data_IF_047263603744
#
_entry.id   IF_047263603744
#
_cell.length_a   1.000
_cell.length_b   1.000
_cell.length_c   1.000
_cell.angle_alpha   90.00
_cell.angle_beta   90.00
_cell.angle_gamma   90.00
#
_symmetry.space_group_name_H-M   'P 1'
#
loop_
_entity.id
_entity.type
_entity.pdbx_description
1 polymer ?
#
# COMPACT_ATOMS: atom_id res chain seq x y z
N UNK A 1 4.64 1.48 -0.08
CA UNK A 1 5.71 2.75 -0.41
C UNK A 1 6.55 2.00 -1.54
N UNK A 2 7.48 0.88 -1.48
CA UNK A 2 8.09 0.30 -2.27
C UNK A 2 7.34 -0.60 -3.00
N UNK A 3 6.03 -0.95 -2.67
CA UNK A 3 4.49 -1.44 -3.48
C UNK A 3 4.27 -1.04 -4.36
N UNK A 4 4.65 0.46 -4.26
CA UNK A 4 3.93 1.26 -5.75
C UNK A 4 5.22 1.04 -6.96
N UNK A 5 6.80 0.23 -6.61
CA UNK A 5 7.46 -0.05 -7.47
C UNK A 5 6.82 -1.01 -8.22
N UNK A 6 6.71 -2.09 -8.26
CA UNK A 6 5.89 -3.18 -8.64
C UNK A 6 4.71 -2.92 -9.45
N UNK A 7 3.94 -2.38 -8.65
CA UNK A 7 2.51 -1.56 -9.58
C UNK A 7 3.04 -0.67 -10.62
N UNK A 8 3.60 -0.13 -10.82
CA UNK A 8 4.59 0.53 -11.97
C UNK A 8 5.40 0.25 -12.86
N UNK A 9 6.23 -0.97 -12.40
CA UNK A 9 6.74 -1.91 -13.42
C UNK A 9 5.83 -2.35 -14.81
N UNK A 10 4.60 -2.90 -14.59
CA UNK A 10 4.29 -3.24 -15.66
C UNK A 10 4.23 -2.11 -16.60
N UNK A 11 4.15 -0.89 -16.35
CA UNK A 11 3.81 0.23 -17.53
C UNK A 11 5.70 0.58 -17.52
N UNK A 12 6.55 0.19 -17.09
CA UNK A 12 7.66 1.21 -17.20
C UNK A 12 8.58 0.09 -18.38
N UNK A 13 7.99 -0.85 -18.78
CA UNK A 13 9.19 -1.55 -19.77
C UNK A 13 10.52 -2.51 -19.15
N UNK A 14 10.24 -2.32 -17.76
CA UNK A 14 11.78 -2.60 -17.35
C UNK A 14 11.41 -4.25 -17.02
N UNK A 15 12.81 -4.83 -17.09
CA UNK A 15 13.13 -6.46 -17.46
C UNK A 15 12.60 -6.76 -15.52
N UNK A 16 12.04 -7.77 -15.46
CA UNK A 16 11.51 -7.87 -14.08
C UNK A 16 12.55 -8.35 -13.11
N UNK A 17 13.39 -9.18 -13.54
CA UNK A 17 14.87 -9.40 -12.66
C UNK A 17 15.55 -7.66 -12.00
N UNK A 18 15.60 -6.79 -13.12
CA UNK A 18 15.89 -5.29 -12.95
C UNK A 18 14.93 -4.66 -11.59
N UNK A 19 13.90 -4.86 -12.08
CA UNK A 19 12.73 -4.63 -10.82
C UNK A 19 13.26 -4.92 -9.51
N UNK A 20 12.85 -6.34 -9.17
CA UNK A 20 14.01 -6.93 -8.13
C UNK A 20 14.85 -6.70 -7.62
N UNK A 21 15.87 -6.03 -8.01
CA UNK A 21 16.90 -5.56 -7.80
C UNK A 21 16.82 -3.97 -7.23
N UNK A 22 16.19 -3.26 -8.01
CA UNK A 22 15.60 -1.88 -7.83
C UNK A 22 15.36 -1.61 -6.82
N UNK A 23 13.97 -2.55 -5.64
CA UNK A 23 13.49 -2.70 -5.23
C UNK A 23 14.54 -3.17 -4.00
N UNK A 24 15.31 -4.42 -3.63
CA UNK A 24 16.45 -4.65 -2.90
C UNK A 24 17.47 -2.71 -2.67
N UNK A 25 17.62 -2.11 -3.99
CA UNK A 25 18.74 -1.19 -3.72
C UNK A 25 17.68 0.30 -2.97
N UNK A 26 16.72 0.22 -3.34
CA UNK A 26 15.69 1.06 -2.87
C UNK A 26 15.69 0.86 -1.42
N UNK A 27 15.35 -0.36 -1.17
CA UNK A 27 15.14 -0.71 1.00
C UNK A 27 16.91 -0.05 1.34
N UNK A 28 17.84 -0.91 1.03
CA UNK A 28 18.91 -0.67 1.31
C UNK A 28 19.76 0.73 1.49
N UNK A 29 19.18 1.53 0.39
CA UNK A 29 19.48 3.43 0.33
C UNK A 29 18.99 3.66 1.80
N UNK A 30 17.51 3.81 1.63
CA UNK A 30 16.28 3.91 2.11
C UNK A 30 16.83 3.93 4.11
N UNK A 31 17.07 2.71 4.31
CA UNK A 31 17.82 1.72 5.12
C UNK A 31 19.03 3.41 5.88
N UNK A 32 19.73 2.80 4.86
CA UNK A 32 21.17 3.71 5.56
C UNK A 32 21.11 5.44 5.72
N UNK A 33 20.10 6.26 5.05
CA UNK A 33 19.44 6.95 4.80
C UNK A 33 18.89 7.36 5.80
N UNK A 34 17.84 6.86 6.30
CA UNK A 34 17.08 6.86 8.12
C UNK A 34 17.79 6.54 9.05
N UNK A 35 18.93 5.60 9.40
CA UNK A 35 19.79 5.75 10.24
C UNK A 35 20.72 6.90 10.12
N UNK A 36 20.74 7.19 8.94
CA UNK A 36 21.88 8.76 9.21
C UNK A 36 20.94 9.65 9.95
N UNK A 37 20.14 9.54 9.12
CA UNK A 37 18.70 10.85 9.87
C UNK A 37 18.83 10.88 11.25
N UNK A 38 18.43 9.87 11.82
CA UNK A 38 18.62 9.12 13.48
C UNK A 38 19.99 9.97 13.87
N UNK A 39 20.66 9.19 13.55
CA UNK A 39 22.27 9.42 14.33
C UNK A 39 22.56 10.69 14.39
N UNK A 40 22.27 11.70 13.27
CA UNK A 40 22.32 13.15 13.15
C UNK A 40 21.56 14.06 13.87
N UNK A 41 20.31 13.58 14.02
CA UNK A 41 19.09 14.34 14.97
C UNK A 41 19.56 13.78 16.14
N UNK A 42 19.96 12.30 16.54
CA UNK A 42 20.21 12.52 18.16
C UNK A 42 22.05 12.87 18.63
N UNK A 43 22.71 13.16 17.52
CA UNK A 43 23.71 14.01 17.42
C UNK A 43 23.40 15.75 18.18
N UNK A 44 22.72 16.10 17.82
CA UNK A 44 22.06 17.62 17.46
C UNK A 44 21.39 18.39 18.47
N UNK A 45 20.80 16.69 19.42
CA UNK A 45 19.82 16.88 20.88
C UNK A 45 20.14 15.88 21.33
N UNK A 46 19.91 16.84 22.90
CA UNK A 46 19.56 16.59 23.78
C UNK A 46 18.76 15.19 24.20
N UNK A 47 18.15 13.93 24.61
CA UNK A 47 17.14 13.14 24.83
C UNK A 47 16.09 14.05 25.22
N UNK A 48 16.17 15.01 25.98
CA UNK A 48 15.40 15.94 27.02
C UNK A 48 14.67 16.83 25.58
N UNK A 49 15.20 17.13 24.53
CA UNK A 49 15.45 17.64 23.64
C UNK A 49 14.45 17.30 22.45
N UNK A 50 14.75 16.15 22.36
CA UNK A 50 14.41 14.99 21.43
C UNK A 50 13.02 14.91 21.52
N UNK A 51 12.12 14.70 22.78
CA UNK A 51 11.59 14.09 23.49
C UNK A 51 10.22 15.53 23.01
N UNK A 52 10.79 16.61 23.54
CA UNK A 52 9.79 17.99 23.05
C UNK A 52 10.15 18.52 21.75
N UNK A 53 10.72 17.69 20.85
CA UNK A 53 10.40 18.34 20.11
C UNK A 53 9.69 17.63 18.87
N UNK A 54 8.75 18.83 18.00
CA UNK A 54 7.48 18.20 16.95
C UNK A 54 8.39 17.94 15.54
N UNK A 55 9.82 18.76 15.45
CA UNK A 55 10.42 18.40 14.16
C UNK A 55 12.18 18.02 14.77
N UNK A 56 12.33 17.24 14.87
CA UNK A 56 13.39 16.66 15.76
C UNK A 56 14.57 17.43 14.90
N UNK A 57 14.53 16.61 13.69
CA UNK A 57 15.39 16.92 12.67
C UNK A 57 15.79 18.14 12.24
N UNK A 58 15.11 19.08 12.24
CA UNK A 58 15.25 20.35 11.88
C UNK A 58 15.36 21.15 12.98
N UNK A 59 15.44 21.17 14.09
CA UNK A 59 15.77 21.42 15.76
C UNK A 59 17.01 20.62 15.58
N UNK A 60 17.55 19.85 15.30
CA UNK A 60 18.70 19.35 15.24
C UNK A 60 19.97 19.85 14.54
N UNK A 61 19.60 20.43 13.40
CA UNK A 61 19.90 21.23 12.18
C UNK A 61 20.36 22.99 12.70
N UNK A 62 19.34 23.50 13.41
CA UNK A 62 19.22 24.47 13.90
C UNK A 62 20.30 24.48 14.67
N UNK A 63 20.29 23.64 16.10
CA UNK A 63 21.38 23.70 17.09
C UNK A 63 22.69 23.21 16.63
N UNK A 64 23.08 22.50 15.54
CA UNK A 64 24.39 22.25 15.43
C UNK A 64 24.87 23.15 14.04
N UNK A 65 23.92 24.54 13.63
CA UNK A 65 24.27 25.23 12.27
C UNK A 65 24.54 26.69 13.57
N UNK A 66 23.51 26.81 14.24
CA UNK A 66 23.07 28.08 14.90
C UNK A 66 22.38 28.80 13.85
N UNK A 67 21.53 27.95 13.20
CA UNK A 67 20.79 28.96 11.67
C UNK A 67 19.22 28.40 11.15
N UNK A 68 18.67 29.32 11.70
CA UNK A 68 17.36 29.03 11.50
C UNK A 68 17.58 29.13 9.55
N UNK A 69 17.73 29.51 8.82
CA UNK A 69 18.46 29.31 7.50
C UNK A 69 18.24 28.37 6.85
N UNK A 70 19.54 27.28 7.73
CA UNK A 70 19.80 26.01 7.51
C UNK A 70 18.34 24.51 8.27
N UNK A 71 18.09 25.13 8.76
CA UNK A 71 16.79 24.27 8.74
C UNK A 71 15.74 24.75 8.13
N UNK A 72 15.19 25.90 7.60
CA UNK A 72 14.05 26.12 7.06
C UNK A 72 14.36 25.64 5.77
N UNK A 73 15.78 25.57 5.26
CA UNK A 73 16.05 24.39 3.90
C UNK A 73 15.93 23.30 3.78
N UNK A 74 16.38 22.77 5.17
CA UNK A 74 15.84 21.33 5.30
C UNK A 74 14.11 21.09 5.24
N UNK A 75 13.39 21.68 6.01
CA UNK A 75 11.44 21.89 6.24
C UNK A 75 11.47 21.87 4.79
N UNK A 76 11.91 23.30 3.68
CA UNK A 76 11.51 23.04 2.18
C UNK A 76 12.11 21.77 1.50
N UNK A 77 13.44 20.96 1.60
CA UNK A 77 13.63 20.07 1.41
C UNK A 77 12.14 18.85 1.64
N UNK A 78 12.18 18.72 2.77
CA UNK A 78 11.40 18.25 3.32
C UNK A 78 10.03 17.99 2.57
N UNK A 79 9.51 18.45 2.83
CA UNK A 79 8.04 19.27 2.27
C UNK A 79 7.78 18.87 0.24
N UNK A 80 9.23 19.01 0.22
CA UNK A 80 9.55 18.80 -1.38
C UNK A 80 8.79 17.10 -1.59
N UNK A 81 9.96 16.38 -0.66
CA UNK A 81 10.18 14.87 -0.57
C UNK A 81 8.87 14.78 -0.53
N UNK A 82 8.14 15.14 0.42
CA UNK A 82 6.58 15.07 0.83
C UNK A 82 5.50 15.02 -0.20
N UNK A 83 5.71 16.01 -0.76
CA UNK A 83 4.49 16.56 -2.44
C UNK A 83 5.01 15.13 -3.28
N UNK A 84 6.53 14.55 -3.48
CA UNK A 84 6.31 14.21 -4.89
C UNK A 84 6.36 12.44 -4.34
N UNK A 85 6.47 12.44 -2.66
CA UNK A 85 5.71 10.98 -2.43
C UNK A 85 4.10 10.87 -2.32
N UNK A 86 3.59 12.17 -2.29
CA UNK A 86 2.40 11.99 -2.59
C UNK A 86 1.38 11.66 -3.91
N UNK A 87 2.54 12.56 -4.85
CA UNK A 87 2.28 11.94 -6.11
C UNK A 87 2.15 10.74 -6.63
N UNK A 88 3.28 9.79 -6.08
CA UNK A 88 3.36 8.22 -6.32
C UNK A 88 2.14 7.62 -5.46
N UNK A 89 2.11 7.88 -4.94
CA UNK A 89 1.15 7.01 -3.80
C UNK A 89 -0.42 7.32 -4.52
N UNK A 90 -0.65 8.51 -4.68
CA UNK A 90 -2.02 8.62 -5.89
C UNK A 90 -2.08 7.59 -7.02
N UNK A 91 -0.74 7.77 -7.48
CA UNK A 91 -1.14 7.21 -8.98
C UNK A 91 -0.88 5.40 -8.48
N UNK A 92 -0.37 5.12 -7.74
CA UNK A 92 -0.38 3.54 -7.29
C UNK A 92 -2.04 3.42 -6.87
N UNK A 93 -2.50 3.98 -5.71
CA UNK A 93 -3.55 3.86 -4.95
C UNK A 93 -5.14 3.69 -6.42
N UNK A 94 -4.75 4.94 -7.09
CA UNK A 94 -5.87 5.11 -8.58
C UNK A 94 -6.20 3.70 -9.05
N UNK A 95 -4.44 3.21 -9.38
CA UNK A 95 -4.46 1.99 -9.96
C UNK A 95 -5.30 0.64 -9.43
N UNK A 96 -4.90 0.92 -8.33
CA UNK A 96 -5.20 -0.54 -7.45
C UNK A 96 -6.84 -0.25 -7.57
N UNK A 97 -7.72 0.89 -7.27
CA UNK A 97 -9.16 0.96 -7.60
C UNK A 97 -9.48 0.92 -8.58
N UNK A 98 -8.86 1.07 -9.42
CA UNK A 98 -9.24 0.85 -10.95
C UNK A 98 -9.14 -1.02 -11.16
N UNK A 99 -8.45 -1.36 -11.25
CA UNK A 99 -8.12 -3.10 -10.61
C UNK A 99 -9.51 -3.63 -10.32
N UNK A 100 -9.74 -2.92 -8.84
CA UNK A 100 -10.65 -3.52 -8.23
C UNK A 100 -12.00 -3.01 -8.36
N UNK A 101 -12.13 -2.32 -9.47
CA UNK A 101 -12.91 -1.68 -10.24
C UNK A 101 -13.74 -2.84 -11.51
N UNK A 102 -12.98 -3.48 -11.80
CA UNK A 102 -12.63 -4.10 -13.32
C UNK A 102 -12.93 -5.58 -13.09
N UNK A 103 -12.91 -6.15 -11.67
CA UNK A 103 -13.19 -6.94 -10.75
C UNK A 103 -14.75 -6.98 -10.57
N UNK A 104 -15.15 -6.33 -10.33
CA UNK A 104 -16.71 -6.04 -10.09
C UNK A 104 -16.91 -5.97 -8.24
N UNK A 105 -15.34 -5.57 -7.85
CA UNK A 105 -15.62 -5.91 -6.46
C UNK A 105 -16.31 -3.93 -5.74
N UNK A 106 -15.76 -2.99 -7.16
CA UNK A 106 -15.85 -1.66 -6.61
C UNK A 106 -16.97 -1.48 -8.00
N UNK A 107 -17.85 -0.17 -8.02
CA UNK A 107 -18.62 0.69 -8.72
C UNK A 107 -17.63 0.73 -10.08
N UNK A 108 -18.24 -0.05 -11.28
CA UNK A 108 -17.74 0.35 -12.82
C UNK A 108 -17.26 1.38 -12.93
N UNK A 109 -17.80 2.72 -12.76
CA UNK A 109 -17.73 4.00 -13.12
C UNK A 109 -16.30 4.29 -12.59
N UNK A 110 -15.15 3.60 -11.62
CA UNK A 110 -14.06 4.02 -11.06
C UNK A 110 -12.94 3.73 -11.98
N UNK A 111 -13.66 2.74 -12.74
CA UNK A 111 -12.55 1.64 -13.68
C UNK A 111 -12.71 2.33 -15.36
N UNK A 112 -13.48 3.64 -15.14
CA UNK A 112 -13.35 4.36 -16.63
C UNK A 112 -11.88 5.24 -16.90
N UNK A 113 -11.11 4.69 -17.59
CA UNK A 113 -9.95 5.74 -18.45
C UNK A 113 -9.58 6.79 -18.74
N UNK A 114 -9.23 7.60 -18.65
CA UNK A 114 -9.05 8.71 -19.73
C UNK A 114 -8.69 8.10 -20.90
N UNK A 115 -9.47 8.89 -22.37
CA UNK A 115 -8.94 8.66 -23.04
C UNK A 115 -7.69 8.57 -23.92
N UNK A 116 -7.53 9.94 -23.84
CA UNK A 116 -5.56 10.07 -24.10
C UNK A 116 -4.61 9.82 -23.34
N UNK A 117 -4.80 10.17 -21.92
CA UNK A 117 -3.52 9.69 -21.28
C UNK A 117 -4.06 8.17 -20.35
N UNK A 118 -4.99 7.95 -20.53
CA UNK A 118 -4.99 6.06 -20.34
C UNK A 118 -5.22 6.18 -18.70
N UNK A 119 -5.09 7.30 -17.81
CA UNK A 119 -5.73 7.51 -16.42
C UNK A 119 -6.79 7.23 -15.51
N UNK A 120 -7.19 6.58 -14.88
CA UNK A 120 -8.42 6.47 -13.87
C UNK A 120 -9.27 7.69 -13.46
N UNK A 121 -9.26 8.47 -14.40
CA UNK A 121 -9.31 10.22 -13.40
C UNK A 121 -10.63 10.04 -12.50
N UNK A 122 -11.55 8.76 -12.18
CA UNK A 122 -12.44 8.81 -11.34
C UNK A 122 -12.02 7.99 -10.21
N UNK A 123 -11.04 7.50 -10.17
CA UNK A 123 -10.75 7.05 -9.28
C UNK A 123 -9.83 7.98 -8.53
N UNK A 124 -9.02 9.01 -9.39
CA UNK A 124 -7.93 10.22 -8.73
C UNK A 124 -9.28 11.15 -8.12
N UNK A 125 -9.84 11.28 -8.42
CA UNK A 125 -11.11 12.41 -8.04
C UNK A 125 -12.10 11.87 -6.74
N UNK A 126 -12.63 10.87 -6.82
CA UNK A 126 -12.55 10.16 -5.08
C UNK A 126 -11.14 10.38 -4.26
N UNK A 127 -10.73 9.82 -4.65
CA UNK A 127 -9.49 9.89 -3.57
C UNK A 127 -8.96 10.96 -3.44
N UNK A 128 -8.88 12.34 -4.30
CA UNK A 128 -8.56 13.65 -4.15
C UNK A 128 -9.99 14.26 -3.04
N UNK A 129 -10.70 13.96 -3.10
CA UNK A 129 -12.19 14.44 -2.67
C UNK A 129 -12.35 13.82 -1.32
N UNK A 130 -11.90 12.53 -1.13
CA UNK A 130 -11.74 12.02 0.53
C UNK A 130 -10.35 12.52 0.75
N UNK A 131 -9.33 12.72 0.69
CA UNK A 131 -8.46 13.15 1.16
C UNK A 131 -8.70 14.84 1.05
N UNK A 132 -9.09 15.16 0.88
CA UNK A 132 -9.59 16.94 1.12
C UNK A 132 -10.61 17.18 2.16
N UNK A 133 -11.80 16.26 2.14
CA UNK A 133 -12.98 16.30 3.29
C UNK A 133 -12.01 15.73 4.68
N UNK A 134 -11.12 14.73 4.72
CA UNK A 134 -10.34 13.78 5.53
C UNK A 134 -9.81 15.29 6.74
N UNK A 135 -9.47 16.69 5.75
CA UNK A 135 -8.63 17.27 6.67
C UNK A 135 -9.58 18.06 7.87
N UNK A 136 -11.11 17.88 7.74
CA UNK A 136 -12.12 18.81 8.49
C UNK A 136 -12.48 17.91 9.75
N UNK A 137 -11.70 16.76 9.89
CA UNK A 137 -11.72 15.60 11.03
C UNK A 137 -10.92 16.15 12.12
N UNK A 138 -10.14 16.78 11.82
CA UNK A 138 -8.98 16.84 13.06
C UNK A 138 -7.47 16.27 13.39
N UNK A 139 -6.81 15.99 13.88
CA UNK A 139 -5.84 15.12 13.95
C UNK A 139 -5.86 14.03 14.92
N UNK A 140 -6.83 13.94 15.76
CA UNK A 140 -7.28 13.18 16.44
C UNK A 140 -7.76 12.02 15.61
N UNK A 141 -8.61 12.37 14.73
CA UNK A 141 -9.09 11.34 13.68
C UNK A 141 -8.06 10.54 12.58
N UNK A 142 -7.74 11.51 12.59
CA UNK A 142 -5.88 11.18 11.36
C UNK A 142 -5.58 10.55 12.18
N UNK A 143 -5.08 10.72 13.44
CA UNK A 143 -4.07 9.57 13.96
C UNK A 143 -4.37 8.18 14.14
N UNK A 144 -5.97 8.65 14.18
CA UNK A 144 -6.59 7.03 14.90
C UNK A 144 -6.61 6.35 13.44
N UNK A 145 -6.87 7.37 12.17
CA UNK A 145 -6.75 5.94 10.78
C UNK A 145 -5.71 5.65 10.33
N UNK A 146 -4.16 6.13 10.67
CA UNK A 146 -3.12 6.04 10.57
C UNK A 146 -3.01 5.05 11.91
N UNK A 147 -3.14 4.74 12.85
CA UNK A 147 -2.77 3.75 13.66
C UNK A 147 -3.42 2.57 13.15
N UNK A 148 -5.02 2.50 12.83
CA UNK A 148 -5.49 1.57 12.34
C UNK A 148 -5.13 0.69 10.86
N UNK A 149 -4.77 1.60 10.23
CA UNK A 149 -4.22 1.50 8.60
C UNK A 149 -2.68 0.46 9.29
N UNK A 150 -1.80 0.73 9.46
CA UNK A 150 -0.81 0.26 10.10
C UNK A 150 -0.92 -1.57 10.36
N UNK A 151 -1.36 -2.02 11.48
CA UNK A 151 -1.99 -3.45 11.17
C UNK A 151 -2.30 -4.31 9.60
N UNK A 152 -3.51 -3.39 9.29
CA UNK A 152 -3.60 -3.96 7.55
C UNK A 152 -2.57 -4.02 6.80
N UNK A 153 -1.44 -3.15 6.73
CA UNK A 153 -0.68 -3.18 6.08
C UNK A 153 -0.09 -4.30 6.02
N UNK A 154 0.58 -4.93 7.46
CA UNK A 154 1.28 -5.93 8.05
C UNK A 154 0.23 -7.11 7.78
N UNK A 155 -0.83 -7.14 7.89
CA UNK A 155 -1.59 -8.26 7.15
C UNK A 155 -1.43 -8.44 5.54
N UNK A 156 -1.56 -7.54 5.07
CA UNK A 156 -1.43 -7.57 3.68
C UNK A 156 -0.06 -8.27 3.78
N UNK A 157 1.43 -7.58 3.62
CA UNK A 157 2.57 -8.28 3.39
C UNK A 157 2.25 -9.59 4.26
N UNK A 158 1.30 -9.78 5.16
CA UNK A 158 1.69 -11.31 5.82
C UNK A 158 1.26 -12.75 4.61
N UNK A 159 -0.52 -11.94 4.01
CA UNK A 159 -0.82 -12.97 2.99
C UNK A 159 0.18 -12.97 1.96
N UNK A 160 0.69 -11.75 0.94
CA UNK A 160 1.67 -11.75 0.08
C UNK A 160 2.85 -13.33 0.85
N UNK A 161 3.24 -12.80 1.35
CA UNK A 161 4.22 -13.87 2.04
C UNK A 161 4.09 -14.95 2.20
N UNK A 162 2.21 -15.87 2.59
CA UNK A 162 2.10 -16.84 2.37
C UNK A 162 1.37 -17.51 0.89
N UNK A 163 1.14 -16.23 0.17
CA UNK A 163 0.87 -16.64 -1.00
C UNK A 163 1.63 -16.88 -1.76
N UNK A 164 3.31 -16.39 -1.53
CA UNK A 164 3.91 -16.52 -2.04
C UNK A 164 4.28 -17.99 -2.17
N UNK A 165 4.60 -18.67 -0.52
CA UNK A 165 4.90 -19.83 -0.19
C UNK A 165 4.24 -20.81 -0.42
N UNK A 166 2.85 -20.55 -0.83
CA UNK A 166 1.52 -22.03 -1.07
C UNK A 166 1.36 -21.76 -2.65
N UNK A 167 2.45 -20.82 -3.88
CA UNK A 167 2.45 -21.05 -4.89
C UNK A 167 3.59 -21.56 -5.68
N UNK A 168 5.07 -21.57 -4.31
CA UNK A 168 5.75 -22.05 -4.57
C UNK A 168 5.67 -23.72 -4.83
N UNK A 169 4.77 -24.01 -3.21
CA UNK A 169 4.70 -25.57 -3.50
C UNK A 169 3.78 -25.88 -4.59
N UNK A 170 2.64 -25.40 -4.99
CA UNK A 170 1.55 -25.52 -6.05
C UNK A 170 1.86 -25.46 -7.43
N UNK A 171 2.40 -24.60 -7.39
CA UNK A 171 2.98 -24.46 -9.18
C UNK A 171 4.56 -24.34 -9.28
N UNK A 172 5.44 -25.77 -9.10
CA UNK A 172 6.87 -25.14 -9.03
C UNK A 172 6.98 -25.33 -10.29
N UNK A 173 6.49 -25.65 -11.54
CA UNK A 173 6.49 -25.63 -13.04
C UNK A 173 6.35 -24.04 -13.62
N UNK A 174 5.70 -23.14 -12.99
CA UNK A 174 5.35 -22.03 -13.29
C UNK A 174 6.94 -20.83 -13.70
N UNK A 175 6.68 -20.66 -14.71
CA UNK A 175 7.98 -19.77 -15.14
C UNK A 175 8.12 -18.57 -14.38
N UNK A 176 9.14 -18.52 -13.44
CA UNK A 176 9.79 -17.15 -12.77
C UNK A 176 10.79 -16.10 -13.41
N UNK A 177 10.26 -15.10 -13.67
CA UNK A 177 11.25 -14.43 -14.41
C UNK A 177 12.72 -13.96 -13.46
N UNK A 178 12.17 -13.90 -11.99
CA UNK A 178 13.15 -13.70 -10.63
C UNK A 178 11.95 -14.39 -10.26
N UNK A 179 13.38 -15.64 -9.99
CA UNK A 179 13.91 -16.42 -8.99
C UNK A 179 14.32 -16.34 -7.38
N UNK A 180 13.77 -15.87 -6.42
CA UNK A 180 14.17 -15.05 -5.28
C UNK A 180 15.01 -16.18 -4.59
N UNK A 181 15.96 -16.42 -3.36
CA UNK A 181 16.90 -17.67 -3.33
C UNK A 181 17.20 -18.71 -3.80
N UNK A 182 17.24 -18.08 -5.29
CA UNK A 182 17.28 -19.43 -6.28
C UNK A 182 17.07 -20.15 -6.65
N UNK A 183 17.54 -21.60 -6.84
CA UNK A 183 16.64 -22.62 -7.85
C UNK A 183 16.85 -23.57 -6.61
N UNK A 184 17.14 -23.70 -4.78
CA UNK A 184 16.71 -24.46 -3.93
C UNK A 184 15.80 -23.79 -3.17
N UNK A 185 15.78 -24.01 -2.10
CA UNK A 185 15.00 -23.85 -0.58
C UNK A 185 15.50 -22.49 -0.49
N UNK A 186 16.18 -21.53 -0.59
CA UNK A 186 16.49 -20.05 -0.15
C UNK A 186 15.46 -19.89 -0.36
N UNK A 187 14.49 -19.77 -1.19
CA UNK A 187 13.33 -18.72 -1.37
C UNK A 187 12.21 -19.32 -0.20
N UNK A 188 11.92 -20.29 0.04
CA UNK A 188 11.29 -21.36 1.20
C UNK A 188 11.71 -20.34 2.15
N UNK A 189 12.72 -20.31 3.03
CA UNK A 189 13.44 -19.91 4.04
C UNK A 189 13.12 -18.37 3.90
N UNK A 190 13.42 -17.35 2.93
CA UNK A 190 12.70 -16.14 3.07
C UNK A 190 11.40 -15.65 3.23
N UNK A 191 10.60 -16.91 2.56
CA UNK A 191 8.75 -16.91 2.63
C UNK A 191 8.54 -17.13 4.10
N UNK A 192 9.00 -18.20 4.72
CA UNK A 192 9.03 -18.48 5.89
C UNK A 192 9.46 -17.04 7.45
N UNK A 193 10.74 -17.23 7.20
CA UNK A 193 11.09 -15.42 7.71
C UNK A 193 10.22 -14.66 7.62
N UNK A 194 9.63 -14.09 6.25
CA UNK A 194 8.69 -12.91 6.61
C UNK A 194 7.36 -13.16 6.92
N UNK A 195 7.13 -14.59 6.74
CA UNK A 195 5.57 -14.78 7.58
C UNK A 195 5.89 -14.79 9.39
N UNK A 196 7.24 -15.52 9.45
CA UNK A 196 7.30 -15.18 11.39
C UNK A 196 7.50 -13.59 11.62
N UNK A 197 8.04 -12.75 11.01
CA UNK A 197 8.65 -11.70 10.88
C UNK A 197 7.23 -10.80 10.59
N UNK A 198 6.24 -10.59 10.23
CA UNK A 198 4.69 -10.08 10.22
C UNK A 198 3.86 -10.63 11.19
N UNK A 199 4.06 -11.92 11.83
CA UNK A 199 3.52 -12.30 12.97
C UNK A 199 3.79 -11.94 14.26
N UNK A 200 4.92 -11.73 14.42
CA UNK A 200 5.88 -10.79 15.16
C UNK A 200 5.66 -9.29 15.38
N UNK A 201 5.65 -9.09 14.01
CA UNK A 201 4.82 -7.42 13.86
C UNK A 201 3.56 -7.46 14.29
N UNK A 202 2.77 -8.11 14.08
CA UNK A 202 1.07 -7.89 14.37
C UNK A 202 0.76 -7.81 16.10
N UNK A 203 1.88 -9.02 16.77
CA UNK A 203 1.73 -9.04 18.03
C UNK A 203 1.94 -7.85 19.48
N UNK A 204 2.88 -6.91 18.12
CA UNK A 204 3.40 -6.12 19.22
C UNK A 204 1.98 -4.78 19.02
N UNK A 205 1.00 -5.12 17.92
CA UNK A 205 -0.52 -4.15 18.32
C UNK A 205 -1.61 -4.86 19.30
N UNK A 206 -1.31 -5.80 20.07
CA UNK A 206 -2.04 -6.21 21.10
C UNK A 206 -1.96 -5.39 22.91
N UNK A 207 -2.70 -5.58 22.90
CA UNK A 207 -2.53 -4.88 24.64
C UNK A 207 -1.78 -5.80 25.53
N UNK A 208 -0.52 -4.35 26.23
CA UNK A 208 0.24 -5.21 27.04
C UNK A 208 1.54 -4.98 26.11
N UNK A 209 1.61 -4.51 24.93
CA UNK A 209 2.65 -4.67 24.21
C UNK A 209 2.97 -2.80 23.60
N UNK A 210 4.27 -2.55 23.33
CA UNK A 210 4.78 -1.50 23.43
C UNK A 210 4.32 -0.60 21.86
N UNK A 211 3.46 -1.05 20.94
CA UNK A 211 3.20 -0.34 19.80
C UNK A 211 1.51 -0.65 19.87
N UNK A 212 0.96 -0.79 21.11
CA UNK A 212 -0.78 -1.18 21.41
C UNK A 212 -1.29 -0.09 21.03
N UNK A 213 -2.40 -0.24 20.26
CA UNK A 213 -3.55 0.42 19.66
C UNK A 213 -4.63 0.94 21.14
N UNK A 214 -5.51 1.59 21.16
CA UNK A 214 -6.16 2.35 21.57
C UNK A 214 -7.67 1.61 21.03
N UNK A 215 -8.82 1.86 21.43
CA UNK A 215 -9.83 1.31 20.92
C UNK A 215 -10.55 1.68 19.38
N UNK A 216 -10.68 3.18 19.55
CA UNK A 216 -10.59 3.81 18.34
C UNK A 216 -10.45 2.92 16.86
N UNK A 217 -8.67 3.14 17.23
CA UNK A 217 -8.22 2.22 16.09
C UNK A 217 -8.51 0.88 15.41
N UNK A 218 -8.90 0.03 16.54
CA UNK A 218 -9.57 -1.20 16.60
C UNK A 218 -10.57 -0.85 15.81
N UNK A 219 -11.61 -0.33 16.34
CA UNK A 219 -13.11 0.22 15.58
C UNK A 219 -12.80 -0.16 13.87
N UNK A 220 -11.67 1.42 14.06
CA UNK A 220 -11.59 1.90 12.60
C UNK A 220 -11.37 0.47 11.23
N UNK A 221 -10.69 -0.23 12.05
CA UNK A 221 -9.88 -1.52 11.65
C UNK A 221 -11.05 -2.01 11.46
N UNK A 222 -11.91 -2.65 12.05
CA UNK A 222 -12.98 -3.98 12.09
C UNK A 222 -14.27 -3.38 11.12
N UNK A 223 -14.31 -1.68 10.91
CA UNK A 223 -15.22 -1.26 10.29
C UNK A 223 -14.54 -1.68 8.50
N UNK A 224 -13.19 -1.39 8.23
CA UNK A 224 -12.43 -1.89 7.08
C UNK A 224 -12.75 -2.97 6.74
N UNK A 225 -12.33 -4.22 7.61
CA UNK A 225 -12.76 -5.42 7.34
C UNK A 225 -14.16 -5.53 6.96
N UNK A 226 -14.66 -4.98 7.56
CA UNK A 226 -16.29 -5.24 7.33
C UNK A 226 -16.66 -4.98 6.13
N UNK A 227 -16.52 -3.69 5.24
CA UNK A 227 -16.30 -3.24 4.06
C UNK A 227 -15.76 -3.93 3.28
N UNK A 228 -14.39 -4.68 3.77
CA UNK A 228 -13.57 -5.38 2.61
C UNK A 228 -14.33 -6.71 1.80
N UNK A 229 -15.39 -7.46 3.41
CA UNK A 229 -15.98 -8.67 3.11
C UNK A 229 -17.29 -8.37 2.58
N UNK A 230 -18.26 -7.27 2.68
CA UNK A 230 -19.42 -6.53 1.70
C UNK A 230 -18.79 -6.56 0.48
N UNK A 231 -17.88 -5.81 -0.17
CA UNK A 231 -17.20 -5.49 -1.18
C UNK A 231 -16.85 -7.09 -1.83
N UNK A 232 -16.47 -7.94 -1.11
CA UNK A 232 -15.97 -9.38 -1.72
C UNK A 232 -17.07 -10.15 -2.15
N UNK A 233 -17.97 -10.31 -1.32
CA UNK A 233 -19.20 -10.87 -0.90
C UNK A 233 -20.31 -10.44 -2.76
N UNK A 234 -19.71 -9.78 -3.01
CA UNK A 234 -20.56 -8.93 -4.27
C UNK A 234 -19.75 -9.21 -5.67
N UNK A 235 -18.77 -10.52 -5.16
CA UNK A 235 -17.79 -10.70 -6.62
C UNK A 235 -18.74 -12.15 -6.85
N UNK A 236 -18.52 -12.42 -8.23
CA UNK A 236 -19.59 -13.53 -8.73
C UNK A 236 -18.48 -14.52 -8.25
N UNK A 237 -19.20 -16.16 -7.59
CA UNK A 237 -18.75 -16.87 -7.21
C UNK A 237 -18.43 -17.96 -7.78
N UNK A 238 -17.70 -19.43 -8.56
CA UNK A 238 -17.59 -20.36 -9.26
C UNK A 238 -16.28 -20.25 -9.93
N UNK A 239 -15.67 -19.27 -9.88
CA UNK A 239 -14.34 -19.18 -10.87
C UNK A 239 -13.28 -19.76 -9.91
N UNK A 240 -12.79 -20.62 -11.37
CA UNK A 240 -11.59 -21.48 -10.54
C UNK A 240 -10.18 -20.46 -10.68
N UNK A 241 -9.43 -20.92 -10.06
CA UNK A 241 -7.68 -20.53 -9.79
C UNK A 241 -7.17 -20.85 -10.81
N UNK A 242 -6.37 -20.22 -12.05
CA UNK A 242 -5.55 -20.36 -13.23
C UNK A 242 -5.27 -19.09 -13.29
N UNK A 243 -4.00 -19.49 -14.61
CA UNK A 243 -3.51 -18.21 -15.32
C UNK A 243 -4.94 -17.42 -15.95
N UNK A 244 -5.97 -17.92 -16.37
CA UNK A 244 -7.11 -17.11 -17.12
C UNK A 244 -8.18 -16.63 -15.79
N UNK A 245 -7.93 -16.50 -15.04
CA UNK A 245 -8.68 -15.91 -14.04
C UNK A 245 -9.16 -14.70 -14.25
N UNK A 246 -8.77 -13.82 -14.32
CA UNK A 246 -8.71 -12.40 -14.91
C UNK A 246 -9.98 -12.36 -16.27
N UNK A 247 -9.65 -13.15 -17.29
CA UNK A 247 -10.53 -13.43 -18.53
C UNK A 247 -11.88 -13.97 -17.71
N UNK A 248 -11.54 -14.82 -17.30
CA UNK A 248 -13.08 -15.29 -16.98
C UNK A 248 -14.00 -14.59 -15.83
N UNK A 249 -13.46 -14.37 -15.16
CA UNK A 249 -14.22 -12.92 -14.18
C UNK A 249 -14.69 -12.13 -15.07
N UNK A 250 -13.78 -11.00 -16.19
CA UNK A 250 -14.87 -10.10 -16.88
C UNK A 250 -15.42 -10.79 -17.75
N UNK A 251 -15.37 -12.00 -18.37
CA UNK A 251 -16.47 -12.73 -19.27
C UNK A 251 -17.56 -13.13 -18.11
N UNK A 252 -17.45 -13.31 -17.06
CA UNK A 252 -18.77 -13.45 -16.01
C UNK A 252 -19.55 -12.18 -15.56
N UNK A 253 -18.78 -11.22 -15.46
CA UNK A 253 -19.01 -10.34 -14.89
C UNK A 253 -20.06 -9.21 -16.07
N UNK A 254 -19.29 -9.28 -17.36
CA UNK A 254 -20.03 -9.21 -18.55
C UNK A 254 -21.10 -9.41 -19.17
N UNK A 255 -21.78 -10.85 -18.56
CA UNK A 255 -22.58 -11.68 -19.02
C UNK A 255 -23.59 -11.34 -17.85
N UNK A 256 -23.19 -11.11 -16.62
CA UNK A 256 -24.49 -10.36 -15.82
C UNK A 256 -24.59 -9.06 -15.93
N UNK A 257 -24.01 -8.70 -16.52
CA UNK A 257 -23.89 -6.97 -16.86
C UNK A 257 -25.03 -6.83 -18.21
N UNK A 258 -24.92 -7.50 -19.10
CA UNK A 258 -26.06 -7.85 -20.45
C UNK A 258 -27.05 -8.54 -19.51
N UNK A 259 -27.00 -9.52 -18.97
CA UNK A 259 -28.45 -9.59 -18.13
C UNK A 259 -29.34 -8.94 -17.31
N UNK A 260 -28.42 -8.19 -16.66
CA UNK A 260 -29.05 -6.95 -16.32
C UNK A 260 -29.91 -5.90 -16.96
N UNK A 261 -29.10 -6.15 -17.76
CA UNK A 261 -29.86 -4.90 -19.40
C UNK A 261 -30.90 -5.12 -20.07
N UNK A 262 -30.84 -6.83 -20.02
CA UNK A 262 -31.99 -7.33 -20.90
C UNK A 262 -32.96 -7.33 -20.06
N UNK A 263 -32.98 -7.75 -18.79
CA UNK A 263 -34.21 -7.79 -17.94
C UNK A 263 -34.97 -6.59 -17.56
N UNK A 264 -34.05 -5.63 -17.72
CA UNK A 264 -34.64 -4.10 -17.22
C UNK A 264 -35.13 -3.54 -18.42
N UNK A 265 -34.98 -4.03 -19.48
CA UNK A 265 -35.38 -3.71 -21.02
C UNK A 265 -36.92 -4.79 -21.33
N UNK A 266 -37.08 -5.78 -20.73
CA UNK A 266 -37.49 -6.51 -20.73
C UNK A 266 -39.17 -6.00 -19.96
N UNK A 267 -38.89 -5.48 -18.61
CA UNK A 267 -39.73 -4.65 -17.36
C UNK A 267 -40.10 -3.39 -17.95
N UNK A 268 -39.41 -2.79 -18.97
CA UNK A 268 -40.22 -1.77 -19.36
C UNK A 268 -41.07 -1.96 -21.05
N UNK A 269 -41.29 -2.83 -21.60
CA UNK A 269 -42.49 -3.45 -22.67
C UNK A 269 -43.60 -3.71 -21.75
#
# INVERSE_FOLDING_TARGET
GFDVIPQSAEEANVPPRQVGRLVVIAVIMATVWYVGVIFTSALGLSAEQLEGSHLATADAVFNMFNSQAAANVLIAGGLAGILTTWNSLLIGASRMIYALSRTGMLPQRLSKLHPKYKTPVNALLLLGVISSIAQFFGTALLDWMVESGSPMIVITYMLVSVSFLILRRREPAMERPLRVGGKGRGGEVIGWFSVVLTVALLLQYLPGMPAQLGWQPWVIFLAWWLAGAFFYFRIPKGIRAGEDVEERLERALQERERQRITSTRVEKH
#
